data_IF_609435672802
#
_entry.id   IF_609435672802
#
_cell.length_a   1.000
_cell.length_b   1.000
_cell.length_c   1.000
_cell.angle_alpha   90.00
_cell.angle_beta   90.00
_cell.angle_gamma   90.00
#
_symmetry.space_group_name_H-M   'P 1'
#
loop_
_entity.id
_entity.type
_entity.pdbx_description
1 polymer ?
#
# COMPACT_ATOMS: atom_id res chain seq x y z
N UNK A 1 -21.08 -10.80 55.13
CA UNK A 1 -21.47 -9.82 53.99
C UNK A 1 -20.13 -8.33 53.71
N UNK A 2 -19.58 -7.97 54.26
CA UNK A 2 -18.13 -7.40 54.42
C UNK A 2 -17.22 -7.94 53.07
N UNK A 3 -17.01 -8.89 53.68
CA UNK A 3 -15.98 -9.57 52.64
C UNK A 3 -16.54 -10.07 50.74
N UNK A 4 -17.68 -10.03 50.72
CA UNK A 4 -18.67 -10.48 48.98
C UNK A 4 -18.27 -9.21 48.65
N UNK A 5 -18.34 -8.04 49.43
CA UNK A 5 -18.31 -6.52 48.25
C UNK A 5 -17.22 -6.45 47.80
N UNK A 6 -15.87 -6.88 48.25
CA UNK A 6 -14.73 -7.06 47.99
C UNK A 6 -14.22 -7.52 46.40
N UNK A 7 -14.76 -8.53 46.79
CA UNK A 7 -14.22 -9.76 45.35
C UNK A 7 -15.09 -9.14 44.16
N UNK A 8 -16.44 -8.68 44.49
CA UNK A 8 -17.18 -8.21 42.87
C UNK A 8 -16.47 -6.48 42.69
N UNK A 9 -15.87 -6.05 43.21
CA UNK A 9 -15.31 -4.68 42.71
C UNK A 9 -14.08 -5.15 42.38
N UNK A 10 -13.42 -6.17 42.37
CA UNK A 10 -12.15 -6.23 41.96
C UNK A 10 -12.12 -7.11 40.42
N UNK A 11 -13.41 -7.64 40.37
CA UNK A 11 -13.68 -8.71 39.13
C UNK A 11 -14.02 -7.80 37.73
N UNK A 12 -14.87 -6.41 38.36
CA UNK A 12 -15.04 -5.43 37.55
C UNK A 12 -14.26 -4.70 36.44
N UNK A 13 -12.96 -4.78 37.14
CA UNK A 13 -11.99 -3.66 36.46
C UNK A 13 -10.85 -5.01 35.12
N UNK A 14 -11.24 -5.94 35.58
CA UNK A 14 -10.61 -6.41 34.49
C UNK A 14 -10.99 -6.90 33.04
N UNK A 15 -12.37 -6.60 32.82
CA UNK A 15 -12.77 -6.99 31.80
C UNK A 15 -13.09 -5.43 30.78
N UNK A 16 -12.34 -4.39 31.31
CA UNK A 16 -12.06 -3.29 30.58
C UNK A 16 -10.92 -3.22 30.17
N UNK A 17 -9.68 -4.31 29.79
CA UNK A 17 -8.65 -4.63 29.54
C UNK A 17 -8.25 -5.45 27.69
N UNK A 18 -9.66 -5.71 27.40
CA UNK A 18 -9.84 -6.19 26.21
C UNK A 18 -9.41 -5.93 24.97
N UNK A 19 -9.83 -4.33 25.05
CA UNK A 19 -9.37 -3.38 23.44
C UNK A 19 -8.08 -2.70 23.50
N UNK A 20 -6.82 -3.14 23.98
CA UNK A 20 -5.35 -2.34 24.24
C UNK A 20 -4.60 -3.20 23.43
N UNK A 21 -4.34 -4.90 23.12
CA UNK A 21 -3.63 -5.12 22.27
C UNK A 21 -3.95 -5.62 20.99
N UNK A 22 -3.23 -4.61 20.08
CA UNK A 22 -3.96 -4.07 18.86
C UNK A 22 -2.82 -6.26 18.43
N UNK A 23 -3.47 -6.70 17.66
CA UNK A 23 -2.73 -7.98 17.37
C UNK A 23 -1.48 -7.40 16.04
N UNK A 24 -0.51 -7.88 15.77
CA UNK A 24 0.47 -7.64 15.00
C UNK A 24 -0.07 -8.13 13.28
N UNK A 25 0.17 -7.20 12.44
CA UNK A 25 -0.41 -6.60 11.16
C UNK A 25 -0.03 -7.17 10.42
N UNK A 26 -0.25 -9.02 10.42
CA UNK A 26 0.98 -9.73 9.25
C UNK A 26 0.31 -9.84 8.25
N UNK A 27 -1.17 -9.98 7.68
CA UNK A 27 -1.56 -9.83 6.81
C UNK A 27 -1.91 -8.73 6.08
N UNK A 28 -2.01 -7.17 7.03
CA UNK A 28 -1.47 -5.83 6.14
C UNK A 28 0.10 -5.78 5.51
N UNK A 29 0.58 -6.29 6.31
CA UNK A 29 2.44 -6.69 5.52
C UNK A 29 2.62 -6.93 4.81
N UNK A 30 1.64 -7.93 4.27
CA UNK A 30 1.60 -9.18 3.46
C UNK A 30 0.86 -8.82 2.21
N UNK A 31 0.10 -7.74 2.25
CA UNK A 31 -0.57 -7.11 1.38
C UNK A 31 -0.38 -6.06 0.84
N UNK A 32 0.70 -4.89 1.35
CA UNK A 32 1.60 -4.38 1.12
C UNK A 32 2.83 -4.54 0.63
N UNK A 33 3.83 -5.93 0.82
CA UNK A 33 4.73 -6.53 -0.11
C UNK A 33 3.75 -6.54 -1.31
N UNK A 34 2.80 -7.40 -1.22
CA UNK A 34 2.64 -7.79 -2.90
C UNK A 34 2.14 -6.53 -3.62
N UNK A 35 1.47 -5.22 -2.68
CA UNK A 35 1.43 -3.83 -4.05
C UNK A 35 2.50 -3.49 -4.08
N UNK A 36 3.89 -3.37 -3.37
CA UNK A 36 5.06 -3.48 -3.47
C UNK A 36 5.96 -3.84 -4.67
N UNK A 37 5.86 -5.14 -5.22
CA UNK A 37 6.20 -6.40 -5.99
C UNK A 37 5.07 -6.12 -7.30
N UNK A 38 3.94 -5.57 -7.14
CA UNK A 38 2.74 -4.90 -8.58
C UNK A 38 3.35 -3.75 -8.71
N UNK A 39 3.95 -2.86 -8.26
CA UNK A 39 4.50 -1.46 -8.68
C UNK A 39 5.64 -1.97 -9.71
N UNK A 40 6.86 -2.53 -8.95
CA UNK A 40 8.11 -3.03 -9.48
C UNK A 40 7.59 -3.78 -10.62
N UNK A 41 6.48 -5.04 -10.99
CA UNK A 41 6.14 -5.68 -11.84
C UNK A 41 5.51 -4.76 -12.86
N UNK A 42 5.05 -3.50 -12.86
CA UNK A 42 4.97 -2.73 -14.12
C UNK A 42 5.49 -1.38 -14.36
N UNK A 43 6.87 -1.51 -14.03
CA UNK A 43 7.80 -0.98 -14.14
C UNK A 43 8.62 0.10 -13.15
N UNK A 44 7.59 0.80 -11.96
CA UNK A 44 7.85 1.41 -11.14
C UNK A 44 9.57 0.65 -10.40
N UNK A 45 10.59 2.54 -10.87
CA UNK A 45 11.44 1.38 -9.84
C UNK A 45 12.12 2.71 -9.10
N UNK A 46 13.70 3.34 -8.56
CA UNK A 46 14.08 3.76 -7.87
C UNK A 46 14.01 5.52 -7.97
N UNK A 47 13.69 6.10 -9.25
CA UNK A 47 13.30 7.11 -9.60
C UNK A 47 11.82 7.25 -9.76
N UNK A 48 11.11 6.30 -9.48
CA UNK A 48 9.76 6.70 -8.92
C UNK A 48 9.23 7.01 -7.64
N UNK A 49 9.35 8.29 -7.09
CA UNK A 49 8.90 8.60 -5.74
C UNK A 49 8.07 8.00 -5.27
N UNK A 50 6.58 7.81 -5.47
CA UNK A 50 5.76 6.91 -4.76
C UNK A 50 6.35 5.46 -4.40
N UNK A 51 7.12 4.73 -4.93
CA UNK A 51 7.46 3.66 -5.04
C UNK A 51 8.71 3.65 -3.88
N UNK A 52 9.80 4.97 -3.60
CA UNK A 52 10.57 4.98 -2.76
C UNK A 52 9.77 5.06 -1.20
N UNK A 53 8.67 5.90 -1.74
CA UNK A 53 8.00 6.57 -0.04
C UNK A 53 7.64 5.12 0.26
N UNK A 54 6.77 4.48 -0.35
CA UNK A 54 6.35 3.11 -0.41
C UNK A 54 7.24 1.98 0.38
N UNK A 55 8.33 2.34 -0.32
CA UNK A 55 9.55 1.40 0.57
C UNK A 55 10.06 1.85 1.92
N UNK A 56 10.11 2.74 2.04
CA UNK A 56 10.72 3.50 2.93
C UNK A 56 9.85 3.12 4.12
N UNK A 57 8.27 3.42 4.44
CA UNK A 57 7.41 2.82 4.63
C UNK A 57 7.36 1.99 5.49
N UNK A 58 7.20 0.59 4.14
CA UNK A 58 7.18 -0.58 4.92
C UNK A 58 8.42 -0.62 5.89
N UNK A 59 10.08 -0.16 5.32
CA UNK A 59 10.73 -0.78 6.04
C UNK A 59 10.61 0.34 7.59
N UNK A 60 9.56 1.13 8.04
CA UNK A 60 9.46 1.60 9.28
C UNK A 60 8.40 0.81 9.67
N UNK A 61 7.54 0.39 9.52
CA UNK A 61 6.57 -0.29 9.65
C UNK A 61 7.39 -1.68 10.22
N UNK A 62 7.64 -2.47 9.51
CA UNK A 62 8.77 -3.73 9.63
C UNK A 62 9.28 -3.13 11.05
N UNK A 63 10.46 -1.95 10.97
CA UNK A 63 10.59 -1.87 12.54
C UNK A 63 9.80 -1.37 14.03
N UNK A 64 8.66 -1.10 13.77
CA UNK A 64 7.60 -1.19 14.34
C UNK A 64 7.28 -2.36 14.73
N UNK A 65 7.36 -3.48 13.91
CA UNK A 65 6.49 -4.81 14.20
C UNK A 65 7.53 -5.05 15.65
N UNK A 66 9.00 -4.84 15.35
CA UNK A 66 10.08 -5.70 16.65
C UNK A 66 10.21 -4.74 17.23
N UNK A 67 9.65 -3.28 17.70
CA UNK A 67 9.07 -2.71 18.60
C UNK A 67 7.80 -3.06 19.23
N UNK A 68 7.02 -4.15 18.62
CA UNK A 68 5.89 -4.17 19.16
C UNK A 68 4.56 -2.98 19.28
N UNK A 69 4.97 -2.18 18.41
CA UNK A 69 3.92 -0.77 18.19
C UNK A 69 3.08 -1.17 16.42
N UNK A 70 2.59 -2.50 16.95
CA UNK A 70 1.41 -2.74 15.97
C UNK A 70 0.58 -1.86 15.61
N UNK A 71 0.26 -0.90 16.08
CA UNK A 71 -0.65 0.07 15.30
C UNK A 71 0.26 0.78 14.72
N UNK A 72 1.55 1.37 15.44
CA UNK A 72 2.23 1.97 14.23
C UNK A 72 2.61 1.26 12.57
N UNK A 73 2.69 0.02 13.25
CA UNK A 73 2.94 -1.02 12.14
C UNK A 73 1.69 -1.41 10.99
N UNK A 74 0.41 -1.21 11.29
CA UNK A 74 -0.67 -1.12 10.50
C UNK A 74 -0.56 0.13 9.73
N UNK A 75 -0.51 1.71 10.39
CA UNK A 75 -0.69 2.68 9.84
C UNK A 75 0.83 3.40 8.86
N UNK A 76 1.65 2.75 9.26
CA UNK A 76 2.80 2.87 8.31
C UNK A 76 2.54 1.57 6.93
N UNK A 77 1.95 0.65 7.13
CA UNK A 77 1.99 -0.70 6.00
C UNK A 77 0.89 0.05 5.07
N UNK A 78 -0.02 0.56 5.70
CA UNK A 78 -1.45 0.63 5.16
C UNK A 78 -1.21 1.73 3.89
N UNK A 79 -0.24 2.66 4.49
CA UNK A 79 0.30 4.27 3.82
C UNK A 79 1.13 3.75 2.65
N UNK A 80 2.47 2.58 3.03
CA UNK A 80 3.67 2.44 1.95
C UNK A 80 2.47 1.67 1.00
N UNK A 81 1.32 0.57 1.51
CA UNK A 81 0.46 -0.33 0.30
C UNK A 81 -0.26 1.15 -0.57
N UNK A 82 -0.81 1.96 -0.20
CA UNK A 82 -1.37 3.36 -1.28
C UNK A 82 -0.61 4.00 -1.93
N UNK A 83 0.58 4.19 -1.17
CA UNK A 83 1.32 4.60 -2.23
C UNK A 83 2.22 3.62 -3.45
N UNK A 84 2.72 2.47 -2.92
CA UNK A 84 2.73 1.71 -4.14
C UNK A 84 1.89 1.32 -4.82
N UNK A 85 0.31 1.41 -4.64
CA UNK A 85 -0.62 1.46 -5.70
C UNK A 85 -0.64 2.49 -6.56
N UNK A 86 -0.40 4.03 -5.94
CA UNK A 86 -0.13 5.31 -6.52
C UNK A 86 0.91 5.15 -7.97
N UNK A 87 2.23 4.61 -7.08
CA UNK A 87 3.59 4.08 -8.15
C UNK A 87 2.97 3.26 -9.40
N UNK A 88 2.31 1.96 -9.01
CA UNK A 88 1.51 1.36 -9.99
C UNK A 88 0.89 1.69 -11.04
N UNK A 89 -0.30 2.76 -10.51
CA UNK A 89 -1.30 3.35 -11.62
C UNK A 89 -0.21 4.78 -11.97
N UNK A 90 0.35 5.20 -11.60
CA UNK A 90 1.45 6.33 -12.56
C UNK A 90 2.15 5.86 -13.82
N UNK A 91 2.72 4.58 -13.76
CA UNK A 91 3.68 4.26 -14.53
C UNK A 91 2.55 3.54 -15.37
N UNK A 92 1.75 2.45 -15.04
CA UNK A 92 0.69 1.87 -16.46
C UNK A 92 -0.29 3.41 -17.00
N UNK A 93 -0.37 4.19 -16.48
CA UNK A 93 -1.09 5.38 -16.83
C UNK A 93 -0.13 6.08 -18.05
N UNK A 94 1.42 6.46 -17.71
CA UNK A 94 2.56 6.76 -18.74
C UNK A 94 2.52 5.66 -19.75
N UNK A 95 2.59 4.48 -19.60
CA UNK A 95 2.67 3.41 -20.45
C UNK A 95 1.23 4.21 -21.56
N UNK A 96 0.47 3.53 -20.94
CA UNK A 96 -1.19 3.34 -21.52
C UNK A 96 -0.96 5.05 -22.78
N UNK A 97 -0.26 6.17 -21.80
CA UNK A 97 -0.77 7.24 -22.68
C UNK A 97 0.14 7.33 -23.72
N UNK A 98 1.88 6.34 -23.61
CA UNK A 98 2.67 6.47 -24.85
C UNK A 98 2.18 5.18 -26.35
N UNK A 99 0.92 4.68 -25.55
CA UNK A 99 0.68 3.64 -26.44
C UNK A 99 -0.61 3.98 -27.80
N UNK A 100 -1.10 4.95 -26.93
CA UNK A 100 -2.40 5.69 -27.38
C UNK A 100 -1.43 6.72 -28.76
N UNK A 101 -0.45 7.50 -27.67
CA UNK A 101 0.74 8.23 -28.87
C UNK A 101 0.66 7.33 -29.85
N UNK A 102 1.29 6.32 -29.68
CA UNK A 102 2.16 5.59 -30.42
C UNK A 102 0.89 4.91 -32.14
N UNK A 103 -0.28 4.79 -31.61
CA UNK A 103 -1.26 4.29 -31.94
C UNK A 103 -1.64 5.04 -33.14
N UNK A 104 -1.90 6.38 -32.86
CA UNK A 104 -2.06 7.57 -33.31
C UNK A 104 -1.56 8.25 -34.42
N UNK A 105 -0.32 8.33 -34.44
CA UNK A 105 1.20 8.04 -35.33
C UNK A 105 0.97 6.91 -36.37
N UNK A 106 0.54 6.11 -35.84
CA UNK A 106 0.55 4.61 -37.02
C UNK A 106 -0.75 5.15 -37.85
N UNK A 107 -1.74 5.20 -37.34
CA UNK A 107 -3.13 5.56 -38.00
C UNK A 107 -3.13 7.08 -38.64
N UNK A 108 -1.92 8.13 -38.24
CA UNK A 108 -1.87 9.07 -39.01
C UNK A 108 -1.35 9.18 -40.65
N UNK A 109 -0.20 8.06 -40.18
CA UNK A 109 1.28 7.96 -41.77
C UNK A 109 0.15 6.84 -42.23
N UNK A 110 -0.89 5.94 -41.70
CA UNK A 110 -1.75 5.47 -42.97
C UNK A 110 -2.28 6.42 -43.56
N UNK A 111 -3.12 7.24 -43.05
CA UNK A 111 -4.39 8.35 -43.53
C UNK A 111 -3.00 9.20 -44.56
N UNK A 112 -1.89 9.23 -44.48
CA UNK A 112 -1.08 9.87 -45.39
C UNK A 112 -0.53 9.23 -46.76
N UNK A 113 -0.70 7.78 -46.48
CA UNK A 113 -0.21 7.10 -47.60
C UNK A 113 -1.63 6.99 -48.68
N UNK A 114 -2.68 6.40 -47.58
CA UNK A 114 -3.77 6.41 -48.64
C UNK A 114 -4.21 7.92 -49.41
N UNK A 115 -3.83 9.02 -48.80
CA UNK A 115 -4.37 10.53 -49.60
C UNK A 115 -3.03 10.73 -50.65
N UNK A 116 -1.75 9.98 -50.38
CA UNK A 116 -0.66 10.44 -51.72
C UNK A 116 -1.08 9.12 -52.52
N UNK A 117 -2.23 7.93 -52.68
CA UNK A 117 -2.17 7.19 -53.47
C UNK A 117 -3.44 7.86 -54.68
N UNK A 118 -4.34 8.88 -54.25
CA UNK A 118 -4.77 9.33 -55.28
C UNK A 118 -4.63 10.14 -56.06
#
# INVERSE_FOLDING_TARGET
MKKLCCLLFGLALAVLGGCASDPAPREQIRLTEQAVQQARAVGADEHTAELMLAELKLAAARAAINDEDFRQARLLSEQAELDARLAEARVLNAKSASQIAELNRSIERLRQQLGDLR
#
